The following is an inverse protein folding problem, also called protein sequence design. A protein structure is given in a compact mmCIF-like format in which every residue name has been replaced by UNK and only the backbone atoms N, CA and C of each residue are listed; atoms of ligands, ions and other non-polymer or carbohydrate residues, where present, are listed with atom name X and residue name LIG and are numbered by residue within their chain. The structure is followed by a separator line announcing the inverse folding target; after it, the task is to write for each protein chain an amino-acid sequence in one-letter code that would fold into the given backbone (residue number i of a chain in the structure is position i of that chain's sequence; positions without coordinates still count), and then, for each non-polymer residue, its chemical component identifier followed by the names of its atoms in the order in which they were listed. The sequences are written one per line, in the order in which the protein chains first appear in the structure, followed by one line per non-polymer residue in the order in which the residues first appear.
data_IF_836343413276
#
_entry.id   IF_836343413276
#
_cell.length_a   1.000
_cell.length_b   1.000
_cell.length_c   1.000
_cell.angle_alpha   90.00
_cell.angle_beta   90.00
_cell.angle_gamma   90.00
#
_symmetry.space_group_name_H-M   'P 1'
#
loop_
_entity.id
_entity.type
_entity.pdbx_description
1 polymer ?
#
# COMPACT_ATOMS: atom_id res chain seq x y z
N UNK A 1 3.88 9.55 -0.29
CA UNK A 1 4.72 10.72 -1.61
C UNK A 1 3.67 11.59 -1.64
N UNK A 2 3.95 12.79 -2.10
CA UNK A 2 2.96 14.04 -2.22
C UNK A 2 2.88 13.93 -3.78
N UNK A 3 1.58 14.77 -4.13
CA UNK A 3 1.40 15.02 -5.97
C UNK A 3 2.11 16.30 -5.69
N UNK A 4 1.96 16.87 -6.86
CA UNK A 4 2.58 17.63 -7.47
C UNK A 4 1.94 19.09 -6.55
N UNK A 5 0.68 19.00 -6.69
CA UNK A 5 0.12 20.44 -5.12
C UNK A 5 0.11 20.03 -4.09
N UNK A 6 0.24 18.98 -3.30
CA UNK A 6 0.81 18.91 -2.14
C UNK A 6 2.47 19.58 -2.00
N UNK A 7 2.90 18.73 -2.81
CA UNK A 7 4.68 19.53 -2.61
C UNK A 7 4.52 20.96 -2.67
N UNK A 8 3.74 21.72 -3.88
CA UNK A 8 3.88 23.11 -3.97
C UNK A 8 3.26 23.62 -2.17
N UNK A 9 2.24 23.67 -2.03
CA UNK A 9 1.67 23.82 -0.84
C UNK A 9 2.69 23.47 0.77
N UNK A 10 2.99 22.38 0.94
CA UNK A 10 4.41 22.21 1.85
C UNK A 10 5.59 23.07 1.47
N UNK A 11 5.89 23.73 0.48
CA UNK A 11 7.13 24.62 -0.11
C UNK A 11 6.59 25.87 0.77
N UNK A 12 5.23 25.71 0.37
CA UNK A 12 4.57 27.21 1.03
C UNK A 12 4.93 27.47 2.14
N UNK A 13 4.01 26.79 2.48
CA UNK A 13 3.93 26.42 4.74
C UNK A 13 5.20 26.55 4.57
N UNK A 14 6.70 25.96 4.57
CA UNK A 14 7.44 26.25 4.79
C UNK A 14 8.43 27.21 4.72
N UNK A 15 8.15 27.97 3.98
CA UNK A 15 8.43 29.69 3.83
C UNK A 15 7.60 30.24 4.80
N UNK A 16 6.36 30.09 4.58
CA UNK A 16 5.98 31.11 5.41
C UNK A 16 5.89 30.40 7.06
N UNK A 17 5.97 29.49 7.98
CA UNK A 17 7.08 29.37 8.55
C UNK A 17 8.37 29.37 8.79
N UNK A 18 8.95 29.80 7.96
CA UNK A 18 10.54 30.17 8.17
C UNK A 18 11.00 30.93 9.05
N UNK A 19 11.62 30.98 10.11
CA UNK A 19 12.13 31.61 11.04
C UNK A 19 13.84 32.65 10.91
N UNK A 20 13.35 33.91 11.02
CA UNK A 20 14.47 34.61 10.94
C UNK A 20 14.43 35.40 12.00
N UNK A 21 15.82 34.65 12.39
CA UNK A 21 16.21 34.50 14.56
C UNK A 21 14.98 34.38 15.41
N UNK A 22 14.42 33.09 15.10
CA UNK A 22 13.38 32.45 15.55
C UNK A 22 12.41 32.89 15.93
N UNK A 23 11.74 34.06 15.18
CA UNK A 23 10.54 34.59 14.94
C UNK A 23 10.26 34.34 13.08
N UNK A 24 8.79 34.30 12.86
CA UNK A 24 7.90 33.95 11.56
C UNK A 24 8.61 35.35 10.85
N UNK A 25 9.08 35.28 9.88
CA UNK A 25 9.26 36.61 8.79
C UNK A 25 8.31 36.66 8.40
N UNK A 26 7.41 37.96 8.67
CA UNK A 26 6.36 38.22 7.79
C UNK A 26 6.43 39.14 6.27
N UNK A 27 7.29 39.06 6.02
CA UNK A 27 8.11 39.69 4.45
C UNK A 27 8.00 37.76 3.59
N UNK A 28 7.92 36.76 3.96
CA UNK A 28 8.11 35.88 3.41
C UNK A 28 6.74 35.72 1.93
N UNK A 29 7.38 35.55 1.22
CA UNK A 29 6.30 35.40 -0.22
C UNK A 29 6.42 33.84 -0.26
N UNK A 30 5.01 33.39 -0.63
CA UNK A 30 5.04 32.02 -1.30
C UNK A 30 5.94 31.86 -2.42
N UNK A 31 6.77 30.39 -3.09
CA UNK A 31 7.49 29.94 -3.96
C UNK A 31 6.64 30.33 -5.12
N UNK A 32 5.45 29.22 -4.75
CA UNK A 32 4.17 29.27 -6.18
C UNK A 32 3.28 30.04 -5.61
N UNK A 33 2.99 31.05 -6.62
CA UNK A 33 1.61 31.60 -6.77
C UNK A 33 0.07 30.39 -6.65
N UNK A 34 -1.12 31.31 -6.95
CA UNK A 34 -2.10 30.43 -6.99
C UNK A 34 -2.67 30.44 -8.77
N UNK A 35 -2.05 31.15 -9.88
CA UNK A 35 -2.09 31.25 -10.98
C UNK A 35 -1.14 29.83 -11.54
N UNK A 36 0.29 29.82 -10.77
CA UNK A 36 1.13 28.46 -11.37
C UNK A 36 0.86 27.16 -10.40
N UNK A 37 0.23 27.27 -9.36
CA UNK A 37 -0.21 26.00 -8.80
C UNK A 37 -1.60 25.62 -9.48
N UNK A 38 -2.35 26.55 -10.40
CA UNK A 38 -3.82 25.97 -10.88
C UNK A 38 -3.37 25.59 -12.23
N UNK A 39 -1.96 26.10 -13.15
CA UNK A 39 -1.73 25.88 -14.80
C UNK A 39 -0.54 24.54 -14.70
N UNK A 40 -0.88 23.74 -13.91
CA UNK A 40 -0.18 22.76 -13.96
C UNK A 40 -0.68 21.58 -14.79
N UNK A 41 0.30 20.94 -15.33
CA UNK A 41 0.02 20.20 -16.72
C UNK A 41 -0.19 18.87 -16.64
N UNK A 42 0.19 18.73 -15.31
CA UNK A 42 0.38 17.31 -14.60
C UNK A 42 0.76 17.32 -13.26
N UNK A 43 -0.09 16.27 -12.53
CA UNK A 43 -0.74 16.26 -11.03
C UNK A 43 -0.84 14.84 -10.59
N UNK A 44 0.27 14.32 -10.89
CA UNK A 44 0.08 12.64 -10.82
C UNK A 44 0.19 11.88 -9.17
N UNK A 45 -0.75 11.56 -8.48
CA UNK A 45 -0.58 10.72 -7.45
C UNK A 45 0.29 9.64 -7.39
N UNK A 46 1.41 9.57 -7.49
CA UNK A 46 2.04 8.27 -7.91
C UNK A 46 1.83 7.47 -7.12
N UNK A 47 1.92 7.68 -5.65
CA UNK A 47 1.32 7.04 -4.57
C UNK A 47 -0.13 6.30 -4.84
N UNK A 48 -1.07 6.48 -4.89
CA UNK A 48 -2.27 6.03 -5.87
C UNK A 48 -2.04 5.17 -6.64
N UNK A 49 -1.30 6.05 -7.32
CA UNK A 49 -1.15 5.20 -8.68
C UNK A 49 -0.56 3.63 -8.76
N UNK A 50 0.65 3.31 -7.77
CA UNK A 50 1.37 2.06 -7.83
C UNK A 50 0.49 1.13 -6.08
N UNK A 51 -0.04 1.59 -5.03
CA UNK A 51 -0.31 0.86 -4.43
C UNK A 51 -1.83 0.46 -4.39
N UNK A 52 -2.80 -0.33 -4.38
CA UNK A 52 -3.65 -0.73 -3.81
C UNK A 52 -4.49 -0.05 -2.48
N UNK A 53 -5.58 0.71 -2.45
CA UNK A 53 -6.21 0.96 -1.44
C UNK A 53 -6.46 0.08 -0.52
N UNK A 54 -6.30 -1.39 -0.48
CA UNK A 54 -6.82 -2.60 0.14
C UNK A 54 -5.80 -3.64 -0.29
N UNK A 55 -5.67 -4.63 0.59
CA UNK A 55 -4.78 -5.77 0.40
C UNK A 55 -5.06 -6.65 1.55
N UNK A 56 -6.00 -7.75 1.39
CA UNK A 56 -7.08 -8.36 1.87
C UNK A 56 -6.30 -9.99 1.75
N UNK A 57 -6.28 -10.69 2.67
CA UNK A 57 -5.85 -11.69 2.78
C UNK A 57 -6.70 -13.04 3.30
N UNK A 58 -6.61 -13.87 2.62
CA UNK A 58 -8.03 -14.66 2.58
C UNK A 58 -6.81 -16.32 2.56
N UNK A 59 -7.68 -17.15 3.70
CA UNK A 59 -6.55 -18.43 3.54
C UNK A 59 -7.77 -19.19 4.29
N UNK A 60 -8.04 -20.63 3.13
CA UNK A 60 -8.84 -21.27 3.11
C UNK A 60 -8.00 -22.71 3.58
N UNK A 61 -8.38 -23.42 4.64
CA UNK A 61 -8.05 -24.94 4.67
C UNK A 61 -9.06 -25.69 4.87
N UNK A 62 -8.79 -27.28 4.14
CA UNK A 62 -9.85 -28.09 4.49
C UNK A 62 -8.71 -29.65 4.45
N UNK A 63 -9.24 -30.16 5.74
CA UNK A 63 -8.57 -31.64 6.27
C UNK A 63 -9.69 -32.79 6.48
N UNK A 64 -9.38 -33.80 5.90
CA UNK A 64 -9.78 -34.74 6.30
C UNK A 64 -8.79 -36.19 6.09
N UNK A 65 -9.13 -36.58 7.40
CA UNK A 65 -8.40 -37.62 8.00
C UNK A 65 -9.76 -38.99 8.24
N UNK A 66 -8.82 -39.88 8.38
CA UNK A 66 -9.79 -41.20 8.25
C UNK A 66 -8.51 -42.73 8.71
N UNK A 67 -8.79 -43.56 8.68
CA UNK A 67 -8.30 -44.87 8.90
C UNK A 67 -8.60 -46.23 10.34
N UNK A 68 -8.03 -47.27 10.18
CA UNK A 68 -8.38 -47.96 11.16
C UNK A 68 -7.06 -48.30 11.68
N UNK A 69 -6.86 -50.01 12.44
CA UNK A 69 -5.65 -49.58 13.18
C UNK A 69 -4.36 -49.49 12.46
N UNK A 70 -4.64 -50.66 11.27
CA UNK A 70 -3.61 -51.11 10.40
C UNK A 70 -3.32 -50.02 9.34
N UNK A 71 -3.96 -48.92 9.50
CA UNK A 71 -3.98 -47.91 7.95
C UNK A 71 -4.87 -46.57 8.42
N UNK A 72 -3.79 -45.30 8.37
CA UNK A 72 -4.35 -44.25 8.71
C UNK A 72 -3.75 -43.20 7.57
N UNK A 73 -4.73 -42.54 7.08
CA UNK A 73 -4.51 -41.59 5.85
C UNK A 73 -5.38 -40.04 6.30
N UNK A 74 -4.48 -39.23 5.57
CA UNK A 74 -4.95 -37.54 5.84
C UNK A 74 -4.73 -36.88 4.35
N UNK A 75 -6.01 -36.41 4.10
CA UNK A 75 -6.05 -35.72 2.97
C UNK A 75 -6.17 -34.09 3.41
N UNK A 76 -5.15 -33.53 3.04
CA UNK A 76 -4.88 -31.44 3.41
C UNK A 76 -5.48 -30.64 2.11
N UNK A 77 -5.98 -30.06 2.12
CA UNK A 77 -5.93 -29.08 0.88
C UNK A 77 -6.27 -27.20 1.53
N UNK A 78 -5.16 -26.44 0.85
CA UNK A 78 -5.20 -25.35 1.59
C UNK A 78 -5.27 -24.44 0.21
N UNK A 79 -5.98 -23.14 0.22
CA UNK A 79 -6.01 -22.18 -0.54
C UNK A 79 -5.74 -20.68 0.23
N UNK A 80 -4.45 -20.24 -0.48
CA UNK A 80 -4.23 -18.81 0.03
C UNK A 80 -4.16 -18.03 -1.14
N UNK A 81 -4.77 -16.64 -0.68
CA UNK A 81 -4.85 -15.22 -1.46
C UNK A 81 -4.45 -14.53 -1.11
N UNK A 82 -3.06 -14.30 -1.10
CA UNK A 82 -2.70 -12.69 -0.77
C UNK A 82 -2.67 -11.52 -1.52
N UNK A 83 -3.51 -10.62 -1.80
CA UNK A 83 -3.18 -8.91 -2.54
C UNK A 83 -2.54 -8.61 -1.67
N UNK A 84 -1.43 -8.06 -2.64
CA UNK A 84 0.33 -7.01 -2.12
C UNK A 84 -0.38 -5.39 -2.10
N UNK A 85 0.01 -4.78 -1.32
CA UNK A 85 -0.64 -3.04 -1.58
C UNK A 85 0.19 -2.43 -2.50
N UNK A 86 1.43 -3.46 -3.33
CA UNK A 86 1.59 -2.98 -4.50
C UNK A 86 1.04 -3.59 -5.71
N UNK A 87 0.54 -3.22 -6.80
CA UNK A 87 -0.08 -3.37 -7.92
C UNK A 87 0.59 -4.36 -8.36
N UNK A 88 0.26 -5.30 -8.85
CA UNK A 88 0.90 -6.65 -9.68
C UNK A 88 1.77 -7.37 -8.86
N UNK A 89 2.06 -7.26 -7.30
CA UNK A 89 2.48 -8.43 -6.64
C UNK A 89 1.94 -8.95 -5.94
N UNK A 90 0.68 -9.58 -6.28
CA UNK A 90 -0.21 -10.64 -5.29
C UNK A 90 0.16 -11.91 -5.22
N UNK A 91 -0.08 -13.15 -4.44
CA UNK A 91 0.52 -13.95 -4.69
C UNK A 91 -0.87 -15.39 -4.14
N UNK A 92 -0.75 -15.99 -5.32
CA UNK A 92 -2.19 -17.17 -4.76
C UNK A 92 -1.36 -18.54 -4.48
N UNK A 93 -1.32 -19.25 -3.81
CA UNK A 93 -1.00 -20.71 -3.57
C UNK A 93 -1.91 -21.70 -3.72
N UNK A 94 -1.79 -22.88 -4.05
CA UNK A 94 -2.90 -23.65 -3.66
C UNK A 94 -1.77 -24.96 -3.38
N UNK A 95 -1.79 -25.63 -2.77
CA UNK A 95 -1.45 -27.13 -1.31
C UNK A 95 -1.92 -28.14 -1.55
N UNK A 96 -1.76 -29.26 -1.97
CA UNK A 96 -2.34 -30.31 -1.44
C UNK A 96 -1.39 -31.50 -1.01
N UNK A 97 -2.27 -31.80 0.29
CA UNK A 97 -1.15 -32.96 0.99
C UNK A 97 -2.09 -33.73 1.22
N UNK A 98 -1.42 -35.23 1.20
CA UNK A 98 -1.77 -36.46 1.18
C UNK A 98 -0.68 -37.15 1.92
N UNK A 99 -0.90 -37.85 3.36
CA UNK A 99 -0.16 -38.53 4.14
C UNK A 99 -0.86 -40.19 4.54
N UNK A 100 -0.31 -41.24 4.13
CA UNK A 100 -0.07 -42.37 4.70
C UNK A 100 0.48 -43.03 5.93
N UNK A 101 0.02 -43.38 6.98
CA UNK A 101 0.85 -44.28 7.77
C UNK A 101 0.34 -45.45 8.57
#
# INVERSE_FOLDING_TARGET
MLNAREWMEFNNDAIANSLKNGIPDPAMKPIFGATAMDSRKYDTDWQKEILHNSAPVQDYQLSLRGGNDNLQYMLSMNYADQKAISKGSGMKKYSVRLKFR
#
